data_IF_623378546460
#
_entry.id   IF_623378546460
#
_cell.length_a   1.000
_cell.length_b   1.000
_cell.length_c   1.000
_cell.angle_alpha   90.00
_cell.angle_beta   90.00
_cell.angle_gamma   90.00
#
_symmetry.space_group_name_H-M   'P 1'
#
loop_
_entity.id
_entity.type
_entity.pdbx_description
1 polymer ?
#
# COMPACT_ATOMS: atom_id res chain seq x y z
N UNK A 1 43.69 -25.28 -23.44
CA UNK A 1 43.49 -24.02 -23.74
C UNK A 1 42.09 -23.99 -23.62
N UNK A 2 40.98 -24.51 -22.31
CA UNK A 2 40.97 -23.41 -21.48
C UNK A 2 40.49 -21.92 -22.52
N UNK A 3 39.73 -21.53 -22.08
CA UNK A 3 38.02 -21.49 -20.86
C UNK A 3 36.67 -20.96 -21.50
N UNK A 4 35.36 -21.85 -21.20
CA UNK A 4 35.11 -21.97 -19.90
C UNK A 4 34.50 -20.68 -19.60
N UNK A 5 33.30 -20.25 -19.31
CA UNK A 5 32.79 -18.75 -18.99
C UNK A 5 31.51 -18.88 -19.37
N UNK A 6 30.55 -19.40 -19.01
CA UNK A 6 29.34 -19.94 -18.74
C UNK A 6 28.74 -18.42 -17.82
N UNK A 7 28.84 -17.20 -18.47
CA UNK A 7 27.88 -16.53 -17.28
C UNK A 7 26.87 -16.44 -16.75
N UNK A 8 26.60 -17.08 -16.41
CA UNK A 8 24.76 -16.87 -15.90
C UNK A 8 24.96 -16.03 -14.68
N UNK A 9 24.43 -14.81 -14.91
CA UNK A 9 24.25 -13.94 -13.93
C UNK A 9 23.13 -13.95 -13.00
N UNK A 10 23.60 -13.89 -11.78
CA UNK A 10 23.32 -14.44 -10.77
C UNK A 10 21.70 -13.87 -10.96
N UNK A 11 20.70 -15.50 -11.02
CA UNK A 11 19.69 -15.24 -10.84
C UNK A 11 18.88 -14.49 -9.46
N UNK A 12 18.41 -13.36 -9.32
CA UNK A 12 17.37 -12.59 -8.39
C UNK A 12 16.90 -13.60 -7.27
N UNK A 13 17.83 -14.26 -6.02
CA UNK A 13 17.34 -15.14 -5.20
C UNK A 13 15.80 -14.66 -4.57
N UNK A 14 14.65 -14.67 -4.88
CA UNK A 14 13.40 -15.06 -4.82
C UNK A 14 13.92 -15.71 -3.38
N UNK A 15 14.45 -14.79 -2.30
CA UNK A 15 13.90 -15.86 -1.45
C UNK A 15 12.41 -16.62 -0.57
N UNK A 16 12.14 -17.48 -1.37
CA UNK A 16 11.41 -18.15 -0.87
C UNK A 16 10.84 -18.88 0.50
N UNK A 17 10.06 -18.60 1.31
CA UNK A 17 10.01 -18.09 2.68
C UNK A 17 9.79 -19.74 2.88
N UNK A 18 10.71 -20.13 4.05
CA UNK A 18 10.12 -21.26 4.65
C UNK A 18 8.62 -21.63 4.73
N UNK A 19 8.14 -22.96 5.07
CA UNK A 19 6.63 -23.09 5.57
C UNK A 19 6.21 -22.41 6.74
N UNK A 20 7.64 -22.66 7.61
CA UNK A 20 7.08 -22.00 8.53
C UNK A 20 7.46 -20.26 9.04
N UNK A 21 8.59 -19.97 8.16
CA UNK A 21 8.61 -18.31 8.00
C UNK A 21 7.64 -17.74 7.18
N UNK A 22 6.69 -18.43 6.12
CA UNK A 22 5.15 -17.90 5.92
C UNK A 22 4.18 -18.01 7.53
N UNK A 23 4.54 -18.84 7.87
CA UNK A 23 3.50 -19.28 9.19
C UNK A 23 3.39 -18.44 10.14
N UNK A 24 4.70 -17.85 10.52
CA UNK A 24 4.65 -16.56 11.06
C UNK A 24 4.44 -15.44 10.54
N UNK A 25 4.61 -14.96 9.32
CA UNK A 25 4.12 -14.17 9.03
C UNK A 25 2.62 -13.81 8.30
N UNK A 26 2.06 -14.37 8.29
CA UNK A 26 0.69 -14.76 8.08
C UNK A 26 0.22 -14.69 9.59
N UNK A 27 0.63 -15.11 10.35
CA UNK A 27 0.07 -14.75 12.12
C UNK A 27 0.98 -13.24 12.48
N UNK A 28 1.83 -12.61 11.97
CA UNK A 28 2.09 -11.40 11.77
C UNK A 28 1.24 -10.50 11.17
N UNK A 29 1.11 -10.96 9.67
CA UNK A 29 -0.34 -9.93 9.17
C UNK A 29 -1.63 -9.44 9.87
N UNK A 30 -1.56 -10.94 10.36
CA UNK A 30 -3.14 -10.76 10.80
C UNK A 30 -3.15 -9.99 11.89
N UNK A 31 -2.31 -9.98 12.67
CA UNK A 31 -2.02 -9.11 14.33
C UNK A 31 -2.22 -7.70 13.90
N UNK A 32 -1.18 -7.21 13.05
CA UNK A 32 -1.07 -6.21 12.12
C UNK A 32 -2.40 -5.42 11.63
N UNK A 33 -3.53 -6.42 11.12
CA UNK A 33 -4.74 -6.10 9.95
C UNK A 33 -5.40 -5.78 11.22
N UNK A 34 -5.76 -6.32 12.65
CA UNK A 34 -6.50 -5.91 13.74
C UNK A 34 -6.07 -4.83 14.24
N UNK A 35 -4.86 -4.44 14.33
CA UNK A 35 -4.23 -3.17 15.19
C UNK A 35 -4.52 -1.91 14.26
N UNK A 36 -4.66 -2.29 12.46
CA UNK A 36 -4.83 -1.33 11.62
C UNK A 36 -6.64 -0.62 11.55
N UNK A 37 -7.03 -2.06 11.63
CA UNK A 37 -9.21 -1.84 11.52
C UNK A 37 -8.84 -1.27 12.94
N UNK A 38 -8.20 -1.66 14.24
CA UNK A 38 -8.71 -0.73 15.10
C UNK A 38 -8.05 0.87 15.03
N UNK A 39 -6.87 1.00 14.76
CA UNK A 39 -6.35 2.39 14.58
C UNK A 39 -7.69 3.28 14.07
N UNK A 40 -7.84 2.43 12.47
CA UNK A 40 -8.45 3.34 11.67
C UNK A 40 -10.60 3.58 12.58
N UNK A 41 -10.98 2.88 13.30
CA UNK A 41 -11.91 2.82 14.01
C UNK A 41 -11.83 4.00 15.16
N UNK A 42 -10.69 4.32 15.65
CA UNK A 42 -10.64 4.88 16.45
C UNK A 42 -10.08 6.46 15.68
N UNK A 43 -10.12 6.24 14.46
CA UNK A 43 -9.32 7.63 13.70
C UNK A 43 -10.54 7.71 12.82
N UNK A 44 -11.84 8.22 12.61
CA UNK A 44 -12.29 8.29 11.50
C UNK A 44 -11.97 9.42 10.59
N UNK A 45 -11.34 10.10 10.91
CA UNK A 45 -11.22 11.29 10.04
C UNK A 45 -9.84 10.37 9.03
N UNK A 46 -9.24 9.85 9.81
CA UNK A 46 -7.96 9.00 8.76
C UNK A 46 -9.33 8.23 7.91
N UNK A 47 -10.18 7.53 8.17
CA UNK A 47 -10.76 6.15 7.71
C UNK A 47 -11.29 6.96 6.35
N UNK A 48 -11.66 8.12 6.57
CA UNK A 48 -12.59 9.15 5.64
C UNK A 48 -11.58 9.55 4.58
N UNK A 49 -10.61 9.93 5.07
CA UNK A 49 -9.32 10.14 4.04
C UNK A 49 -9.23 9.50 3.19
N UNK A 50 -8.42 8.25 3.50
CA UNK A 50 -8.05 7.08 2.65
C UNK A 50 -8.97 6.45 1.65
N UNK A 51 -10.45 6.22 1.86
CA UNK A 51 -11.69 6.09 1.41
C UNK A 51 -11.63 6.98 0.31
N UNK A 52 -11.23 8.13 0.37
CA UNK A 52 -11.88 9.32 -0.52
C UNK A 52 -10.76 9.22 -1.93
N UNK A 53 -9.35 8.79 -1.22
CA UNK A 53 -8.23 8.74 -2.01
C UNK A 53 -8.47 7.53 -3.05
N UNK A 54 -8.92 6.20 -2.05
CA UNK A 54 -9.15 5.39 -2.40
C UNK A 54 -10.44 5.22 -4.31
N UNK A 55 -11.68 6.15 -3.40
CA UNK A 55 -12.29 6.45 -4.57
C UNK A 55 -12.33 6.94 -5.26
N UNK A 56 -11.27 8.08 -5.19
CA UNK A 56 -10.60 8.60 -6.49
C UNK A 56 -10.04 7.88 -7.64
N UNK A 57 -9.13 7.06 -7.38
CA UNK A 57 -7.97 6.46 -8.16
C UNK A 57 -8.46 5.45 -8.95
N UNK A 58 -10.24 4.61 -7.78
CA UNK A 58 -11.26 4.10 -8.64
C UNK A 58 -11.86 4.46 -10.21
N UNK A 59 -11.95 5.96 -9.39
CA UNK A 59 -12.79 6.40 -10.97
C UNK A 59 -12.31 7.20 -11.52
N UNK A 60 -10.70 7.61 -11.57
CA UNK A 60 -10.12 8.54 -12.51
C UNK A 60 -9.17 7.19 -13.11
N UNK A 61 -8.82 6.24 -12.65
CA UNK A 61 -8.18 5.34 -13.25
C UNK A 61 -6.74 6.19 -13.75
N UNK A 62 -5.85 6.61 -12.90
CA UNK A 62 -5.06 7.03 -13.32
C UNK A 62 -3.74 6.66 -13.53
N UNK A 63 -2.99 6.60 -14.60
CA UNK A 63 -1.78 5.64 -15.23
C UNK A 63 -0.71 5.51 -13.75
N UNK A 64 -0.69 6.44 -12.90
CA UNK A 64 0.35 6.57 -11.89
C UNK A 64 -0.55 7.05 -10.87
N UNK A 65 -0.95 5.84 -10.13
CA UNK A 65 -1.52 6.21 -8.77
C UNK A 65 -1.00 6.59 -7.88
N UNK A 66 0.78 6.74 -7.61
CA UNK A 66 1.57 7.20 -6.38
C UNK A 66 1.68 8.66 -6.91
N UNK A 67 1.69 9.08 -7.72
CA UNK A 67 1.72 10.47 -8.41
C UNK A 67 0.17 11.46 -8.52
N UNK A 68 -0.85 10.40 -8.14
CA UNK A 68 -2.22 10.67 -7.93
C UNK A 68 -2.26 10.99 -6.56
N UNK A 69 -2.64 9.92 -5.86
CA UNK A 69 -2.19 10.48 -3.93
C UNK A 69 -1.23 11.49 -3.67
N UNK A 70 0.03 11.72 -4.15
CA UNK A 70 0.70 12.72 -3.72
C UNK A 70 0.26 14.40 -4.18
N UNK A 71 -0.72 14.75 -5.29
CA UNK A 71 -1.28 15.38 -5.54
C UNK A 71 -2.75 15.61 -5.04
N UNK A 72 -3.33 14.42 -4.63
CA UNK A 72 -4.84 14.42 -3.82
C UNK A 72 -3.83 14.90 -1.99
N UNK A 73 -2.98 14.44 -2.11
CA UNK A 73 -2.65 14.88 -0.38
C UNK A 73 -1.80 16.65 -0.11
N UNK A 74 -1.72 16.98 -1.46
CA UNK A 74 -0.30 18.50 -1.73
C UNK A 74 -1.80 19.26 -1.65
N UNK A 75 -3.30 19.15 -1.80
CA UNK A 75 -4.06 20.06 -1.34
C UNK A 75 -4.23 20.74 -0.35
N UNK A 76 -4.87 21.72 0.40
CA UNK A 76 -5.01 22.22 1.23
C UNK A 76 -6.00 20.43 2.16
N UNK A 77 -5.25 20.61 3.48
CA UNK A 77 -6.35 19.81 4.36
C UNK A 77 -7.82 20.46 4.64
N UNK A 78 -8.19 21.69 4.60
CA UNK A 78 -9.08 22.00 5.09
C UNK A 78 -10.07 21.92 3.71
N UNK A 79 -9.88 21.90 2.75
CA UNK A 79 -10.12 21.58 1.46
C UNK A 79 -10.62 19.78 1.34
N UNK A 80 -9.64 19.14 1.91
CA UNK A 80 -9.60 17.81 1.49
C UNK A 80 -11.12 17.62 2.37
N UNK A 81 -10.80 18.07 3.61
CA UNK A 81 -12.37 17.77 4.99
C UNK A 81 -13.33 18.38 4.57
N UNK A 82 -13.30 19.29 3.98
CA UNK A 82 -14.96 19.69 3.15
C UNK A 82 -15.10 19.57 1.83
N UNK A 83 -14.50 18.40 0.94
CA UNK A 83 -14.97 17.77 0.44
C UNK A 83 -15.20 15.99 0.73
N UNK A 84 -14.82 15.71 2.04
CA UNK A 84 -15.42 14.58 2.42
C UNK A 84 -16.61 14.70 3.40
N UNK A 85 -17.34 15.62 3.58
CA UNK A 85 -18.42 15.98 4.82
C UNK A 85 -19.23 16.25 3.58
N UNK A 86 -19.14 16.51 2.53
CA UNK A 86 -19.92 16.90 1.15
C UNK A 86 -20.57 15.92 0.56
N UNK A 87 -19.94 14.86 0.53
CA UNK A 87 -19.91 14.09 0.06
C UNK A 87 -20.64 13.01 0.84
N UNK A 88 -21.10 12.73 2.45
CA UNK A 88 -21.81 11.62 2.99
C UNK A 88 -23.44 12.34 2.73
#
# INVERSE_FOLDING_TARGET
MEADGDETAPVEKVEVLTPQQLSALNEAKVMIRMDNEQYLRDHPDVAKVTRALVRGILRDRPTNPSTYAYRFFTRDLAVIRQDLDAKD
#
